data_IF_140202374532
#
_entry.id   IF_140202374532
#
_cell.length_a   1.000
_cell.length_b   1.000
_cell.length_c   1.000
_cell.angle_alpha   90.00
_cell.angle_beta   90.00
_cell.angle_gamma   90.00
#
_symmetry.space_group_name_H-M   'P 1'
#
loop_
_entity.id
_entity.type
_entity.pdbx_description
1 polymer ?
#
# COMPACT_ATOMS: atom_id res chain seq x y z
N UNK A 1 -1.87 5.12 39.83
CA UNK A 1 -1.64 3.91 38.46
C UNK A 1 -2.47 4.43 37.67
N UNK A 2 -1.78 5.71 36.51
CA UNK A 2 -2.12 5.74 35.51
C UNK A 2 -2.27 4.96 34.30
N UNK A 3 -3.40 4.78 34.02
CA UNK A 3 -3.55 3.28 33.46
C UNK A 3 -2.95 4.33 31.71
N UNK A 4 -2.09 3.68 30.98
CA UNK A 4 -1.40 4.37 30.13
C UNK A 4 -2.54 3.85 28.96
N UNK A 5 -3.67 4.95 28.63
CA UNK A 5 -4.37 5.58 26.95
C UNK A 5 -3.58 4.62 26.32
N UNK A 6 -3.28 3.46 25.54
CA UNK A 6 -2.64 3.34 24.13
C UNK A 6 -3.06 4.32 23.43
N UNK A 7 -2.71 5.38 23.06
CA UNK A 7 -3.35 6.54 22.14
C UNK A 7 -3.14 5.82 20.77
N UNK A 8 -4.66 4.65 20.39
CA UNK A 8 -4.84 4.11 19.16
C UNK A 8 -4.19 5.54 18.00
N UNK A 9 -3.07 5.27 17.13
CA UNK A 9 -2.79 5.46 15.78
C UNK A 9 -3.43 5.69 15.09
N UNK A 10 -4.44 6.96 14.45
CA UNK A 10 -4.98 7.11 13.52
C UNK A 10 -4.23 6.03 11.77
N UNK A 11 -5.38 5.76 10.89
CA UNK A 11 -4.89 5.51 10.14
C UNK A 11 -4.12 6.09 8.95
N UNK A 12 -2.76 5.97 8.54
CA UNK A 12 -2.08 7.33 7.86
C UNK A 12 -2.47 7.94 7.15
N UNK A 13 -3.62 7.22 6.16
CA UNK A 13 -4.00 7.38 4.75
C UNK A 13 -5.47 7.47 4.85
N UNK A 14 -5.95 7.53 5.54
CA UNK A 14 -7.68 8.02 6.09
C UNK A 14 -7.89 8.51 7.35
N UNK A 15 -7.15 8.60 8.05
CA UNK A 15 -7.16 9.29 9.51
C UNK A 15 -8.14 9.02 10.36
N UNK A 16 -8.75 7.76 10.04
CA UNK A 16 -10.00 6.72 10.70
C UNK A 16 -9.32 5.69 11.74
N UNK A 17 -9.67 4.66 12.82
CA UNK A 17 -9.20 3.51 13.62
C UNK A 17 -10.46 2.45 12.70
N UNK A 18 -9.57 1.68 13.21
CA UNK A 18 -10.20 0.04 12.91
C UNK A 18 -10.15 -0.68 13.81
N UNK A 19 -11.00 -2.19 13.69
CA UNK A 19 -10.57 -3.03 14.51
C UNK A 19 -8.78 -3.42 14.53
N UNK A 20 -8.57 -3.64 13.24
CA UNK A 20 -7.27 -4.10 12.79
C UNK A 20 -6.12 -3.63 12.10
N UNK A 21 -5.75 -2.60 12.76
CA UNK A 21 -4.36 -1.84 12.53
C UNK A 21 -3.44 -2.79 11.94
N UNK A 22 -2.19 -2.22 10.79
CA UNK A 22 -1.06 -3.11 10.11
C UNK A 22 -0.02 -2.33 10.77
N UNK A 23 0.92 -2.15 10.81
CA UNK A 23 2.17 -1.39 10.60
C UNK A 23 2.42 -0.99 9.16
N UNK A 24 2.55 -0.03 8.53
CA UNK A 24 3.36 0.36 6.93
C UNK A 24 4.72 -0.33 6.71
N UNK A 25 5.55 -0.58 7.68
CA UNK A 25 6.61 -1.47 7.55
C UNK A 25 5.93 -2.61 7.72
N UNK A 26 5.00 -3.67 8.05
CA UNK A 26 4.83 -5.00 7.78
C UNK A 26 4.78 -5.42 6.15
N UNK A 27 5.00 -6.29 6.42
CA UNK A 27 5.35 -7.37 5.15
C UNK A 27 3.39 -7.87 4.85
N UNK A 28 3.19 -8.01 3.20
CA UNK A 28 2.08 -8.96 3.64
C UNK A 28 2.49 -10.35 3.19
N UNK A 29 1.06 -11.26 3.37
CA UNK A 29 1.43 -12.78 3.63
C UNK A 29 2.00 -13.79 2.29
N UNK A 30 2.16 -12.64 1.35
CA UNK A 30 3.10 -12.55 -0.09
C UNK A 30 4.53 -11.99 0.00
N UNK A 31 4.64 -11.81 1.00
CA UNK A 31 6.08 -11.03 1.69
C UNK A 31 6.07 -9.72 0.93
N UNK A 32 5.27 -8.74 0.51
CA UNK A 32 5.29 -7.69 -0.27
C UNK A 32 5.68 -6.39 1.15
N UNK A 33 6.30 -5.58 1.27
CA UNK A 33 6.31 -4.28 1.83
C UNK A 33 5.10 -3.64 1.33
N UNK A 34 4.53 -3.33 2.69
CA UNK A 34 3.04 -2.32 2.30
C UNK A 34 3.14 -1.16 2.08
N UNK A 35 4.79 -0.37 2.79
CA UNK A 35 5.37 0.84 2.26
C UNK A 35 5.72 1.05 0.68
N UNK A 36 6.05 -0.13 0.05
CA UNK A 36 6.17 -0.19 -0.56
C UNK A 36 5.15 -0.46 -2.07
N UNK A 37 3.80 -1.03 -1.75
CA UNK A 37 2.44 -1.17 -1.87
C UNK A 37 2.28 0.65 -2.12
N UNK A 38 2.01 1.18 -0.98
CA UNK A 38 1.82 2.66 -0.91
C UNK A 38 2.60 3.67 -2.22
N UNK A 39 3.74 3.51 -1.92
CA UNK A 39 4.76 3.79 -2.71
C UNK A 39 4.14 3.49 -4.20
N UNK A 40 4.05 2.69 -4.67
CA UNK A 40 4.38 2.31 -6.06
C UNK A 40 2.79 2.66 -6.57
N UNK A 41 1.86 3.01 -5.44
CA UNK A 41 0.26 2.87 -5.79
C UNK A 41 -0.03 4.65 -5.79
N UNK A 42 0.51 5.10 -4.77
CA UNK A 42 0.14 6.34 -4.69
C UNK A 42 1.40 7.16 -4.41
N UNK A 43 1.20 8.96 -4.83
CA UNK A 43 2.25 9.47 -4.58
C UNK A 43 2.83 9.74 -3.57
N UNK A 44 2.47 9.17 -2.26
CA UNK A 44 2.88 9.49 -0.85
C UNK A 44 4.03 8.54 -0.06
N UNK A 45 5.18 9.32 0.06
CA UNK A 45 6.38 9.23 0.49
C UNK A 45 5.90 8.97 2.23
N UNK A 46 6.95 7.92 3.12
CA UNK A 46 6.20 7.74 4.09
C UNK A 46 8.20 7.30 5.17
N UNK A 47 8.45 8.01 5.90
CA UNK A 47 9.32 7.53 6.58
C UNK A 47 9.65 7.16 7.93
N UNK A 48 10.16 6.55 8.42
CA UNK A 48 10.80 6.25 9.76
C UNK A 48 10.46 6.85 10.55
N UNK A 49 11.09 8.55 10.54
CA UNK A 49 11.17 9.65 11.16
C UNK A 49 9.96 10.21 11.26
N UNK A 50 8.97 10.07 10.38
CA UNK A 50 7.77 10.87 10.09
C UNK A 50 6.96 11.16 12.38
N UNK A 51 6.76 12.23 12.44
CA UNK A 51 6.11 12.43 13.89
C UNK A 51 4.41 11.72 13.77
N UNK A 52 3.96 11.01 12.61
CA UNK A 52 2.45 10.61 11.95
C UNK A 52 2.85 9.00 12.22
N UNK A 53 1.34 8.62 12.22
CA UNK A 53 0.96 7.37 12.26
C UNK A 53 1.63 6.31 11.23
N UNK A 54 2.07 5.51 11.65
CA UNK A 54 2.98 4.67 10.87
C UNK A 54 1.77 3.15 11.01
N UNK A 55 0.42 3.24 11.24
CA UNK A 55 -0.84 2.65 11.10
C UNK A 55 -1.15 2.85 10.31
N UNK A 56 -2.02 1.56 9.51
CA UNK A 56 -2.76 1.66 7.98
C UNK A 56 -4.37 0.18 8.82
N UNK A 57 -5.20 0.78 8.17
CA UNK A 57 -6.63 0.18 8.42
C UNK A 57 -6.47 -0.78 7.79
N UNK A 58 -7.40 -1.51 7.55
CA UNK A 58 -7.86 -3.04 6.89
C UNK A 58 -8.49 -2.79 5.84
N UNK A 59 -9.39 -1.45 5.85
CA UNK A 59 -10.11 -1.06 4.53
C UNK A 59 -8.81 -0.13 3.43
N UNK A 60 -8.26 0.60 4.33
CA UNK A 60 -6.84 1.02 3.57
C UNK A 60 -6.06 0.27 2.93
N UNK A 61 -5.85 -1.13 3.82
CA UNK A 61 -4.93 -1.26 3.10
C UNK A 61 -5.44 -2.87 1.46
N UNK A 62 -6.94 -2.98 2.14
CA UNK A 62 -7.50 -4.08 1.26
C UNK A 62 -7.36 -3.19 -0.43
N UNK A 63 -7.64 -1.52 0.02
CA UNK A 63 -7.87 -0.77 -1.71
C UNK A 63 -6.09 -0.66 -1.96
N UNK A 64 -5.52 -0.38 -1.31
CA UNK A 64 -3.83 -0.51 -2.00
C UNK A 64 -3.63 -2.03 -2.55
N UNK A 65 -3.74 -2.89 -1.83
CA UNK A 65 -4.04 -4.19 -2.77
C UNK A 65 -4.78 -4.08 -4.04
N UNK A 66 -5.89 -4.06 -4.01
CA UNK A 66 -6.82 -3.70 -5.17
C UNK A 66 -6.28 -3.23 -6.20
N UNK A 67 -5.50 -1.81 -5.97
CA UNK A 67 -5.23 -0.58 -6.77
C UNK A 67 -3.92 -1.56 -7.25
N UNK A 68 -2.93 -2.17 -6.42
CA UNK A 68 -1.81 -2.43 -6.84
C UNK A 68 -2.08 -3.75 -7.88
N UNK A 69 -2.42 -4.83 -7.45
CA UNK A 69 -3.05 -5.92 -8.75
C UNK A 69 -3.77 -5.54 -10.03
N UNK A 70 -4.77 -4.02 -10.06
CA UNK A 70 -5.11 -3.24 -11.16
C UNK A 70 -3.83 -2.76 -11.85
N UNK A 71 -3.08 -2.04 -11.19
CA UNK A 71 -1.94 -1.74 -11.66
C UNK A 71 -0.80 -2.76 -12.66
N UNK A 72 -0.64 -3.50 -12.16
CA UNK A 72 -0.07 -4.41 -12.19
C UNK A 72 -0.84 -5.58 -13.83
N UNK A 73 -2.31 -5.79 -13.80
CA UNK A 73 -2.60 -6.40 -14.78
C UNK A 73 -2.62 -4.99 -15.73
N UNK A 74 -2.97 -4.34 -15.34
CA UNK A 74 -2.77 -2.91 -16.16
C UNK A 74 -1.10 -3.08 -17.38
N UNK A 75 -0.36 -2.88 -16.41
CA UNK A 75 0.68 -2.81 -16.61
C UNK A 75 1.29 -3.68 -18.40
N UNK A 76 1.27 -4.97 -17.48
CA UNK A 76 1.11 -6.42 -18.03
C UNK A 76 0.31 -6.82 -19.35
N UNK A 77 -0.93 -6.17 -19.62
CA UNK A 77 -1.28 -6.18 -20.77
C UNK A 77 -0.72 -5.22 -21.92
N UNK A 78 -0.30 -3.83 -21.43
CA UNK A 78 0.40 -2.71 -21.99
C UNK A 78 1.70 -3.36 -22.42
N UNK A 79 2.29 -4.05 -21.90
CA UNK A 79 3.85 -4.24 -22.20
C UNK A 79 3.15 -5.77 -23.37
N UNK A 80 2.56 -5.99 -23.30
CA UNK A 80 2.41 -7.36 -24.40
C UNK A 80 1.76 -6.94 -25.50
N UNK A 81 0.93 -5.90 -25.46
CA UNK A 81 0.51 -4.88 -27.00
C UNK A 81 1.80 -4.28 -27.59
N UNK A 82 2.91 -4.00 -26.42
CA UNK A 82 3.99 -2.99 -27.46
C UNK A 82 4.92 -4.29 -28.36
N UNK A 83 4.84 -5.54 -27.09
CA UNK A 83 5.72 -6.75 -27.95
C UNK A 83 4.90 -7.29 -29.13
N UNK A 84 3.95 -7.28 -29.25
CA UNK A 84 2.99 -7.87 -30.51
C UNK A 84 2.85 -6.61 -31.53
N UNK A 85 3.37 -5.32 -31.27
CA UNK A 85 3.21 -4.26 -32.09
C UNK A 85 4.94 -4.35 -32.76
N UNK A 86 6.01 -4.59 -31.80
CA UNK A 86 7.38 -5.59 -32.13
C UNK A 86 7.47 -6.32 -33.36
N UNK A 87 6.81 -7.36 -32.98
CA UNK A 87 6.87 -8.93 -33.98
C UNK A 87 6.27 -8.60 -34.90
N UNK A 88 4.67 -7.96 -35.16
CA UNK A 88 4.41 -7.59 -36.13
C UNK A 88 4.91 -6.68 -36.95
N UNK A 89 5.75 -5.85 -37.31
CA UNK A 89 6.39 -4.43 -37.63
C UNK A 89 7.68 -4.99 -38.23
N UNK A 90 8.29 -6.64 -38.38
CA UNK A 90 9.02 -7.21 -38.86
C UNK A 90 8.64 -8.50 -40.29
#
# INVERSE_FOLDING_TARGET
MEASEKMEQPCRLCDGSGEKMLSVFDKTEEGQQILHLIKECLPIIIYRTDPLSKQICEKCFNNLELVSRFKKSSQYTAEKHKENLRANWR
#
